data_IF_463132009264
#
_entry.id   IF_463132009264
#
_cell.length_a   1.000
_cell.length_b   1.000
_cell.length_c   1.000
_cell.angle_alpha   90.00
_cell.angle_beta   90.00
_cell.angle_gamma   90.00
#
_symmetry.space_group_name_H-M   'P 1'
#
loop_
_entity.id
_entity.type
_entity.pdbx_description
1 polymer ?
#
# COMPACT_ATOMS: atom_id res chain seq x y z
N UNK A 1 -1.72 -57.86 -29.86
CA UNK A 1 -3.02 -57.35 -28.99
C UNK A 1 -1.96 -57.00 -27.89
N UNK A 2 -1.48 -55.79 -27.38
CA UNK A 2 -1.69 -54.65 -25.93
C UNK A 2 -2.11 -53.63 -25.98
N UNK A 3 -3.40 -53.52 -25.77
CA UNK A 3 -4.43 -52.01 -25.52
C UNK A 3 -3.20 -51.37 -24.36
N UNK A 4 -3.04 -50.46 -23.97
CA UNK A 4 -2.41 -49.07 -23.17
C UNK A 4 -4.17 -48.42 -22.98
N UNK A 5 -4.62 -49.05 -22.04
CA UNK A 5 -5.66 -47.90 -21.70
C UNK A 5 -4.81 -46.83 -20.74
N UNK A 6 -5.01 -45.62 -21.39
CA UNK A 6 -4.52 -44.27 -21.11
C UNK A 6 -5.76 -43.81 -19.95
N UNK A 7 -5.64 -44.41 -18.57
CA UNK A 7 -5.80 -43.33 -17.97
C UNK A 7 -5.99 -42.07 -17.66
N UNK A 8 -6.75 -41.01 -18.43
CA UNK A 8 -7.04 -39.71 -18.63
C UNK A 8 -7.90 -39.09 -16.80
N UNK A 9 -7.28 -38.73 -16.28
CA UNK A 9 -7.62 -38.35 -14.92
C UNK A 9 -8.07 -36.90 -14.99
N UNK A 10 -9.21 -36.98 -14.78
CA UNK A 10 -9.46 -35.41 -14.97
C UNK A 10 -9.40 -35.10 -13.83
N UNK A 11 -8.14 -34.42 -13.69
CA UNK A 11 -7.83 -33.26 -12.54
C UNK A 11 -8.97 -32.21 -12.57
N UNK A 12 -10.00 -32.52 -11.87
CA UNK A 12 -11.30 -31.20 -11.06
C UNK A 12 -10.26 -30.34 -11.18
N UNK A 13 -10.70 -29.08 -12.34
CA UNK A 13 -9.86 -27.68 -11.99
C UNK A 13 -10.39 -26.97 -11.04
N UNK A 14 -10.30 -27.58 -9.60
CA UNK A 14 -10.59 -26.00 -8.68
C UNK A 14 -10.14 -25.02 -9.14
N UNK A 15 -10.75 -23.73 -8.86
CA UNK A 15 -10.30 -22.46 -9.00
C UNK A 15 -9.31 -22.62 -7.90
N UNK A 16 -7.71 -22.01 -7.70
CA UNK A 16 -6.78 -21.81 -6.85
C UNK A 16 -7.38 -20.42 -6.32
N UNK A 17 -7.44 -20.52 -4.60
CA UNK A 17 -7.78 -19.37 -4.02
C UNK A 17 -6.46 -18.97 -3.95
N UNK A 18 -6.31 -17.59 -3.02
CA UNK A 18 -4.62 -16.83 -3.05
C UNK A 18 -5.37 -15.81 -2.00
N UNK A 19 -4.55 -15.56 -1.26
CA UNK A 19 -4.99 -14.59 -0.12
C UNK A 19 -3.82 -13.41 -0.47
N UNK A 20 -4.12 -11.97 -0.92
CA UNK A 20 -3.05 -11.15 -1.03
C UNK A 20 -3.23 -9.85 -0.09
N UNK A 21 -2.53 -9.02 0.39
CA UNK A 21 -3.08 -7.22 0.78
C UNK A 21 -3.75 -6.90 -0.65
N UNK A 22 -4.55 -5.92 0.10
CA UNK A 22 -5.20 -4.98 -1.16
C UNK A 22 -4.79 -3.37 -1.16
N UNK A 23 -4.04 -3.30 -2.30
CA UNK A 23 -3.42 -1.69 -2.70
C UNK A 23 -4.70 -1.32 -2.70
N UNK A 24 -5.87 -1.58 -3.75
CA UNK A 24 -6.71 -0.74 -3.80
C UNK A 24 -7.73 -1.23 -3.10
N UNK A 25 -7.97 -0.22 -2.46
CA UNK A 25 -9.22 0.08 -1.39
C UNK A 25 -10.73 0.15 -1.83
N UNK A 26 -10.59 0.40 -2.97
CA UNK A 26 -11.71 0.50 -3.91
C UNK A 26 -12.76 -0.94 -3.64
N UNK A 27 -11.56 -2.14 -3.99
CA UNK A 27 -12.06 -3.67 -4.42
C UNK A 27 -13.36 -3.87 -2.80
N UNK A 28 -14.50 -4.36 -3.51
CA UNK A 28 -15.52 -5.34 -2.64
C UNK A 28 -15.44 -7.06 -3.22
N UNK A 29 -15.81 -7.44 -2.13
CA UNK A 29 -16.35 -8.70 -2.31
C UNK A 29 -17.36 -8.85 -4.00
N UNK A 30 -16.98 -9.60 -4.95
CA UNK A 30 -17.37 -9.90 -6.04
C UNK A 30 -17.06 -8.97 -6.73
N UNK A 31 -15.97 -7.82 -6.86
CA UNK A 31 -15.52 -7.72 -7.78
C UNK A 31 -14.41 -8.05 -8.75
N UNK A 32 -14.13 -7.45 -10.13
CA UNK A 32 -13.26 -7.78 -10.78
C UNK A 32 -12.02 -7.76 -10.45
N UNK A 33 -10.51 -8.35 -10.33
CA UNK A 33 -9.46 -7.90 -10.52
C UNK A 33 -8.88 -8.50 -11.04
N UNK A 34 -7.78 -7.33 -11.83
CA UNK A 34 -6.09 -7.71 -12.13
C UNK A 34 -5.01 -7.71 -11.35
N UNK A 35 -4.51 -9.71 -11.11
CA UNK A 35 -3.48 -9.49 -10.05
C UNK A 35 -2.25 -9.70 -10.88
N UNK A 36 -1.80 -8.85 -12.19
CA UNK A 36 -0.89 -8.45 -12.63
C UNK A 36 -0.30 -7.33 -12.19
N UNK A 37 -1.70 -6.37 -12.39
CA UNK A 37 -1.43 -4.84 -12.27
C UNK A 37 -1.98 -4.19 -10.69
N UNK A 38 -2.27 -5.22 -9.93
CA UNK A 38 -2.86 -5.34 -8.39
C UNK A 38 -4.29 -3.79 -8.59
N UNK A 39 -5.03 -4.03 -9.39
CA UNK A 39 -6.10 -3.52 -9.72
C UNK A 39 -7.41 -3.92 -9.50
N UNK A 40 -8.53 -3.12 -9.12
CA UNK A 40 -9.54 -3.70 -9.38
C UNK A 40 -10.41 -2.84 -10.63
N UNK A 41 -10.94 -3.93 -11.59
CA UNK A 41 -10.99 -3.84 -12.90
C UNK A 41 -12.74 -3.15 -12.60
N UNK A 42 -13.63 -3.85 -12.39
CA UNK A 42 -14.97 -3.45 -12.09
C UNK A 42 -15.26 -4.02 -11.34
N UNK A 43 -16.49 -2.90 -10.30
CA UNK A 43 -17.29 -3.48 -9.26
C UNK A 43 -18.49 -3.55 -9.76
N UNK A 44 -18.82 -5.05 -9.14
CA UNK A 44 -20.20 -5.89 -9.57
C UNK A 44 -20.48 -4.87 -8.21
N UNK A 45 -22.27 -4.38 -8.33
CA UNK A 45 -22.82 -4.33 -7.51
C UNK A 45 -24.14 -5.66 -7.19
N UNK A 46 -24.16 -5.99 -5.87
CA UNK A 46 -24.62 -6.75 -5.24
C UNK A 46 -26.10 -6.09 -4.38
N UNK A 47 -27.45 -6.61 -4.41
CA UNK A 47 -28.47 -6.19 -3.90
C UNK A 47 -28.36 -6.24 -2.44
N UNK A 48 -27.61 -7.50 -2.34
CA UNK A 48 -27.80 -8.45 -0.80
C UNK A 48 -26.40 -9.08 -0.81
N UNK A 49 -24.98 -8.78 -0.17
CA UNK A 49 -24.43 -9.58 0.27
C UNK A 49 -24.51 -10.07 2.01
N UNK A 50 -24.72 -10.80 2.06
CA UNK A 50 -25.49 -11.02 3.54
C UNK A 50 -24.30 -10.13 4.61
N UNK A 51 -24.68 -8.70 4.81
CA UNK A 51 -23.27 -8.29 5.49
C UNK A 51 -22.96 -8.46 6.90
N UNK A 52 -22.00 -8.41 7.10
CA UNK A 52 -21.02 -8.07 8.56
C UNK A 52 -21.12 -8.76 9.73
N UNK A 53 -19.72 -9.79 9.40
CA UNK A 53 -19.28 -10.40 11.13
C UNK A 53 -18.77 -9.11 11.79
N UNK A 54 -19.47 -8.15 12.25
CA UNK A 54 -18.27 -7.40 13.35
C UNK A 54 -17.50 -7.77 14.41
N UNK A 55 -16.23 -8.20 13.44
CA UNK A 55 -14.80 -8.50 14.51
C UNK A 55 -14.09 -7.82 15.13
N UNK A 56 -13.77 -7.62 15.95
CA UNK A 56 -12.92 -7.11 17.06
C UNK A 56 -12.43 -7.85 17.78
N UNK A 57 -11.43 -8.33 18.04
CA UNK A 57 -10.14 -7.96 17.75
C UNK A 57 -8.94 -8.90 17.63
N UNK A 58 -8.00 -8.83 17.03
CA UNK A 58 -6.36 -8.77 17.22
C UNK A 58 -6.40 -7.41 16.73
N UNK A 59 -5.61 -6.06 17.84
CA UNK A 59 -4.44 -5.06 17.32
C UNK A 59 -3.50 -6.08 17.27
N UNK A 60 -3.38 -6.09 16.03
CA UNK A 60 -1.49 -6.19 15.98
C UNK A 60 -0.77 -4.70 16.11
N UNK A 61 -0.32 -4.74 17.03
CA UNK A 61 0.77 -3.51 17.06
C UNK A 61 2.36 -4.26 17.67
N UNK A 62 2.69 -3.97 16.12
CA UNK A 62 4.24 -3.90 16.10
C UNK A 62 5.22 -3.00 16.06
N UNK A 63 6.67 -2.70 16.69
CA UNK A 63 7.39 -2.11 17.07
C UNK A 63 8.32 -2.00 16.50
N UNK A 64 8.80 -1.76 14.75
CA UNK A 64 9.41 -2.48 14.37
C UNK A 64 10.67 -1.55 13.84
N UNK A 65 12.17 -1.91 14.59
CA UNK A 65 13.01 -0.98 14.77
C UNK A 65 14.51 -1.31 13.19
N UNK A 66 14.54 0.02 13.05
CA UNK A 66 15.46 0.19 11.94
C UNK A 66 16.57 -0.45 12.05
N UNK A 67 17.27 -1.27 11.29
CA UNK A 67 18.23 -1.79 11.20
C UNK A 67 19.35 -0.96 10.46
N UNK A 68 20.59 -0.98 10.86
CA UNK A 68 21.81 -0.77 10.63
C UNK A 68 22.14 -0.70 8.80
N UNK A 69 21.78 -2.11 8.23
CA UNK A 69 22.00 -2.31 6.70
C UNK A 69 21.33 -1.06 5.88
N UNK A 70 22.71 -1.32 5.30
CA UNK A 70 22.79 -0.10 4.39
C UNK A 70 21.46 0.31 3.60
N UNK A 71 20.42 -0.21 2.95
CA UNK A 71 18.88 0.33 2.35
C UNK A 71 17.68 -0.64 3.06
N UNK A 72 17.27 -0.34 3.61
CA UNK A 72 16.31 -1.56 4.63
C UNK A 72 15.35 -1.67 3.53
N UNK A 73 14.72 -2.32 2.65
CA UNK A 73 13.35 -2.26 2.17
C UNK A 73 12.09 -1.91 2.93
N UNK A 74 11.90 -0.85 3.39
CA UNK A 74 10.56 -0.49 4.06
C UNK A 74 9.23 -1.85 3.66
N UNK A 75 9.15 -1.71 2.60
CA UNK A 75 8.18 -2.99 2.16
C UNK A 75 8.29 -4.10 2.51
N UNK A 76 9.50 -4.93 2.57
CA UNK A 76 9.81 -6.40 3.32
C UNK A 76 9.89 -6.20 4.77
N UNK A 77 10.27 -4.73 5.62
CA UNK A 77 9.73 -4.17 7.22
C UNK A 77 8.23 -4.73 7.33
N UNK A 78 6.98 -4.12 6.41
CA UNK A 78 5.99 -4.24 6.35
C UNK A 78 5.23 -5.08 6.05
N UNK A 79 6.39 -6.42 5.76
CA UNK A 79 5.71 -7.83 5.49
C UNK A 79 4.70 -7.85 3.89
N UNK A 80 5.24 -7.17 3.35
CA UNK A 80 4.23 -7.26 1.75
C UNK A 80 4.80 -8.03 1.01
N UNK A 81 3.61 -9.20 0.55
CA UNK A 81 4.15 -9.95 -0.13
C UNK A 81 4.97 -9.72 -1.78
N UNK A 82 6.07 -10.21 -1.82
CA UNK A 82 6.98 -9.99 -2.73
C UNK A 82 6.74 -9.94 -3.75
N UNK A 83 5.25 -10.63 -4.75
CA UNK A 83 4.65 -10.17 -5.90
C UNK A 83 4.08 -8.57 -5.81
N UNK A 84 3.78 -8.63 -4.65
CA UNK A 84 3.35 -7.06 -4.62
C UNK A 84 4.07 -6.38 -4.19
N UNK A 85 5.18 -6.15 -3.66
CA UNK A 85 6.37 -5.33 -3.84
C UNK A 85 6.75 -5.00 -5.26
N UNK A 86 6.99 -5.69 -6.19
CA UNK A 86 7.24 -5.58 -7.89
C UNK A 86 5.85 -4.72 -8.16
N UNK A 87 4.57 -4.71 -8.11
CA UNK A 87 4.00 -4.39 -8.73
C UNK A 87 3.86 -2.70 -8.25
N UNK A 88 3.98 -2.39 -6.91
CA UNK A 88 4.49 -1.39 -6.42
C UNK A 88 5.58 -0.81 -6.53
N UNK A 89 6.75 -0.81 -6.82
CA UNK A 89 7.98 -0.08 -7.26
C UNK A 89 7.80 -0.43 -8.89
N UNK A 90 6.86 -0.72 -9.31
CA UNK A 90 7.01 -0.63 -11.01
C UNK A 90 5.71 0.69 -11.25
N UNK A 91 5.22 1.07 -10.14
CA UNK A 91 3.91 2.12 -10.09
C UNK A 91 2.46 1.66 -10.81
N UNK A 92 2.33 0.24 -11.24
CA UNK A 92 1.35 -0.35 -11.65
C UNK A 92 0.11 0.24 -11.02
N UNK A 93 0.25 -0.08 -9.67
CA UNK A 93 -0.85 0.84 -9.08
C UNK A 93 -0.80 2.20 -8.44
N UNK A 94 -2.00 2.97 -8.33
CA UNK A 94 -1.68 4.14 -7.81
C UNK A 94 -1.57 3.70 -6.02
N UNK A 95 -0.36 4.08 -5.87
CA UNK A 95 -0.01 4.15 -4.58
C UNK A 95 -1.40 5.63 -3.15
N UNK A 96 -1.71 4.53 -2.58
CA UNK A 96 -2.96 5.27 -1.04
C UNK A 96 -2.14 4.53 0.19
N UNK A 97 -2.36 5.05 1.21
CA UNK A 97 -2.60 4.92 2.31
C UNK A 97 -0.99 4.38 3.15
N UNK A 98 -0.58 2.89 3.34
CA UNK A 98 0.30 2.62 3.88
C UNK A 98 1.41 2.68 2.62
N UNK A 99 1.04 2.47 1.16
CA UNK A 99 1.33 1.68 0.11
C UNK A 99 2.43 2.95 -0.12
N UNK A 100 2.29 4.41 0.32
CA UNK A 100 3.03 6.00 0.04
C UNK A 100 4.45 5.71 1.09
N UNK A 101 4.29 4.51 1.96
CA UNK A 101 5.81 4.39 2.72
C UNK A 101 7.13 3.93 1.61
N UNK A 102 6.81 3.51 0.34
CA UNK A 102 7.38 2.99 -0.96
C UNK A 102 7.72 4.16 -0.91
N UNK A 103 7.88 6.04 -0.75
CA UNK A 103 8.37 7.07 -1.55
C UNK A 103 8.85 7.59 0.11
N UNK A 104 8.90 6.72 1.51
CA UNK A 104 9.94 6.89 2.57
C UNK A 104 11.33 7.74 2.20
N UNK A 105 11.65 8.86 1.81
CA UNK A 105 13.20 9.02 1.55
C UNK A 105 13.98 9.58 2.72
N UNK A 106 13.78 9.69 3.73
CA UNK A 106 14.12 9.65 4.97
C UNK A 106 15.34 8.62 5.61
N UNK A 107 16.43 8.86 6.00
CA UNK A 107 17.26 8.20 6.20
C UNK A 107 16.62 6.91 7.43
N UNK A 108 16.88 5.60 7.11
CA UNK A 108 16.32 4.93 8.66
C UNK A 108 17.43 3.57 9.24
N UNK A 109 17.78 4.23 10.57
CA UNK A 109 18.72 4.13 11.42
C UNK A 109 18.23 3.41 12.62
N UNK A 110 18.95 2.78 13.34
CA UNK A 110 18.91 1.95 14.73
C UNK A 110 18.23 2.93 15.71
N UNK A 111 17.79 4.25 15.35
CA UNK A 111 16.89 5.18 16.24
C UNK A 111 15.36 5.38 15.30
N UNK A 112 15.50 4.85 14.29
CA UNK A 112 13.91 5.18 13.78
C UNK A 112 13.26 3.60 13.99
N UNK A 113 11.89 3.84 14.26
CA UNK A 113 10.87 3.44 14.69
C UNK A 113 9.62 3.12 13.90
N UNK A 114 9.27 1.73 13.49
CA UNK A 114 8.04 1.89 12.55
C UNK A 114 7.04 1.06 13.43
N UNK A 115 5.83 1.86 13.87
CA UNK A 115 4.77 1.36 14.38
C UNK A 115 3.80 0.83 13.42
N UNK A 116 3.92 -0.32 13.11
CA UNK A 116 3.05 -1.18 12.56
C UNK A 116 1.17 -1.23 13.27
N UNK A 117 0.30 -0.62 13.38
CA UNK A 117 -0.98 -1.40 13.85
C UNK A 117 -2.09 -1.34 13.06
N UNK A 118 -2.61 -2.86 12.57
CA UNK A 118 -3.63 -3.04 12.01
C UNK A 118 -4.93 -3.57 13.10
N UNK A 119 -6.38 -3.27 12.49
CA UNK A 119 -7.62 -3.55 13.10
C UNK A 119 -8.39 -3.99 12.31
N UNK A 120 -9.06 -5.48 12.51
CA UNK A 120 -9.90 -5.54 10.83
C UNK A 120 -11.29 -4.94 11.96
N UNK A 121 -12.08 -4.14 10.86
CA UNK A 121 -13.34 -3.33 11.26
C UNK A 121 -14.42 -4.37 10.88
N UNK A 122 -13.94 -5.03 9.72
CA UNK A 122 -15.66 -5.14 8.39
C UNK A 122 -14.77 -6.48 7.98
N UNK A 123 -15.24 -7.71 8.10
CA UNK A 123 -15.30 -9.02 6.84
C UNK A 123 -16.23 -8.88 6.21
N UNK A 124 -16.17 -9.36 4.87
CA UNK A 124 -17.21 -9.51 3.79
C UNK A 124 -16.68 -10.39 3.07
N UNK A 125 -17.62 -11.44 2.62
CA UNK A 125 -17.49 -12.73 1.98
C UNK A 125 -18.80 -13.18 1.25
N UNK A 126 -18.18 -13.93 0.26
CA UNK A 126 -19.57 -14.58 -0.69
C UNK A 126 -20.13 -15.70 0.19
N UNK A 127 -21.19 -16.10 -0.36
CA UNK A 127 -22.03 -17.59 0.13
C UNK A 127 -21.07 -18.29 -0.10
N UNK A 128 -20.86 -19.51 0.08
CA UNK A 128 -20.30 -20.52 0.39
C UNK A 128 -20.86 -21.26 -1.43
N UNK A 129 -22.65 -21.21 -0.88
CA UNK A 129 -22.94 -21.59 -1.96
C UNK A 129 -23.69 -20.70 -3.42
N UNK A 130 -23.10 -20.33 -4.29
CA UNK A 130 -23.34 -20.42 -5.82
C UNK A 130 -24.67 -19.87 -5.70
N UNK A 131 -25.92 -20.76 -5.48
CA UNK A 131 -27.19 -20.57 -5.58
C UNK A 131 -27.84 -19.02 -4.84
N UNK A 132 -27.16 -18.88 -3.72
CA UNK A 132 -27.27 -17.79 -2.61
C UNK A 132 -27.17 -16.50 -3.09
N UNK A 133 -26.25 -16.40 -4.78
CA UNK A 133 -26.08 -14.89 -4.90
C UNK A 133 -27.03 -14.53 -6.04
N UNK A 134 -27.56 -13.66 -5.39
CA UNK A 134 -28.64 -12.55 -5.82
C UNK A 134 -27.88 -11.47 -7.09
N UNK A 135 -27.05 -11.80 -7.93
CA UNK A 135 -26.63 -11.21 -9.22
C UNK A 135 -27.35 -10.47 -9.88
N UNK A 136 -27.67 -8.79 -9.35
CA UNK A 136 -28.60 -7.63 -9.93
C UNK A 136 -27.90 -7.29 -11.30
N UNK A 137 -26.98 -7.08 -11.39
CA UNK A 137 -26.25 -6.18 -12.66
C UNK A 137 -25.90 -7.15 -13.60
N UNK A 138 -26.26 -6.96 -15.05
CA UNK A 138 -26.05 -7.52 -16.20
C UNK A 138 -24.60 -6.86 -16.35
N UNK A 139 -23.43 -7.94 -16.49
CA UNK A 139 -22.50 -7.80 -16.73
C UNK A 139 -22.07 -6.51 -17.87
N UNK A 140 -21.60 -5.55 -17.73
CA UNK A 140 -20.72 -4.57 -19.45
C UNK A 140 -20.11 -6.01 -19.31
N UNK A 141 -19.81 -5.93 -20.79
CA UNK A 141 -18.89 -7.20 -21.99
C UNK A 141 -17.61 -7.15 -20.63
N UNK A 142 -17.30 -8.86 -20.23
CA UNK A 142 -16.14 -8.63 -19.23
C UNK A 142 -15.16 -7.79 -19.81
N UNK A 143 -14.03 -7.36 -18.97
CA UNK A 143 -13.10 -6.96 -19.08
C UNK A 143 -12.41 -8.23 -19.23
N UNK A 144 -11.61 -8.03 -20.41
CA UNK A 144 -10.52 -9.86 -21.02
C UNK A 144 -9.29 -9.73 -19.49
N UNK A 145 -9.48 -8.74 -18.84
CA UNK A 145 -8.19 -8.41 -18.28
C UNK A 145 -8.29 -9.43 -16.77
N UNK A 146 -9.96 -9.41 -16.26
CA UNK A 146 -9.60 -9.96 -15.10
C UNK A 146 -8.83 -11.42 -14.94
N UNK A 147 -8.35 -11.74 -14.27
CA UNK A 147 -7.17 -12.76 -13.70
C UNK A 147 -8.45 -13.00 -12.67
N UNK A 148 -9.17 -12.67 -11.46
CA UNK A 148 -9.47 -12.98 -10.45
C UNK A 148 -10.65 -12.63 -10.00
N UNK A 149 -11.42 -12.92 -8.65
CA UNK A 149 -12.61 -12.49 -8.59
C UNK A 149 -12.59 -12.21 -6.87
N UNK A 150 -12.64 -11.25 -6.28
CA UNK A 150 -12.72 -11.06 -4.86
C UNK A 150 -13.68 -11.98 -4.09
N UNK A 151 -13.64 -13.04 -3.67
CA UNK A 151 -14.18 -13.84 -2.83
C UNK A 151 -14.85 -13.14 -1.12
N UNK A 152 -13.44 -12.60 -0.71
CA UNK A 152 -13.70 -12.55 0.54
C UNK A 152 -12.51 -11.20 0.99
N UNK A 153 -13.13 -10.25 1.52
CA UNK A 153 -12.17 -8.75 1.53
C UNK A 153 -12.11 -8.65 3.72
N UNK A 154 -10.85 -8.20 3.81
CA UNK A 154 -11.06 -7.52 5.18
C UNK A 154 -10.69 -6.13 4.98
N UNK A 155 -11.52 -5.62 6.24
CA UNK A 155 -11.37 -4.02 5.81
C UNK A 155 -10.56 -3.54 7.17
N UNK A 156 -9.36 -3.62 7.14
CA UNK A 156 -8.22 -3.09 7.98
C UNK A 156 -8.53 -1.60 8.05
N UNK A 157 -8.55 -0.66 9.71
CA UNK A 157 -8.35 0.27 9.58
C UNK A 157 -6.47 0.14 10.04
N UNK A 158 -5.79 0.92 9.13
CA UNK A 158 -4.20 0.59 9.48
C UNK A 158 -4.15 2.32 9.77
N UNK A 159 -4.00 2.74 11.22
CA UNK A 159 -3.51 4.04 11.42
C UNK A 159 -2.08 3.68 11.51
N UNK A 160 -1.60 4.51 10.39
CA UNK A 160 -0.75 5.05 9.89
C UNK A 160 0.12 5.71 10.78
N UNK A 161 0.91 6.14 11.99
CA UNK A 161 1.48 7.20 12.75
C UNK A 161 2.31 7.65 12.23
N UNK A 162 2.11 9.34 11.81
CA UNK A 162 3.76 9.91 11.14
C UNK A 162 4.55 9.19 12.18
N UNK A 163 6.12 9.56 11.20
CA UNK A 163 7.37 9.10 12.13
C UNK A 163 7.31 10.52 12.96
N UNK A 164 7.34 10.37 14.22
CA UNK A 164 7.98 11.66 14.86
C UNK A 164 9.00 11.27 14.80
N UNK A 165 9.99 12.22 14.20
CA UNK A 165 11.66 12.26 14.49
C UNK A 165 11.65 12.88 15.95
N UNK A 166 11.68 12.23 16.95
CA UNK A 166 12.52 12.79 18.11
C UNK A 166 13.71 12.80 17.67
N UNK A 167 13.90 14.71 17.36
CA UNK A 167 14.90 15.77 17.55
C UNK A 167 15.40 15.11 18.87
N UNK A 168 16.30 14.08 19.60
CA UNK A 168 16.81 14.02 21.02
C UNK A 168 18.35 14.93 20.96
N UNK A 169 18.01 15.76 21.10
CA UNK A 169 19.03 17.14 21.44
C UNK A 169 19.72 16.27 22.30
N UNK A 170 20.70 16.25 22.20
CA UNK A 170 21.65 15.64 23.15
C UNK A 170 21.82 16.42 24.17
N UNK A 171 21.42 15.32 25.40
CA UNK A 171 21.43 16.28 26.87
C UNK A 171 22.96 16.03 26.94
N UNK A 172 23.82 17.40 26.93
CA UNK A 172 24.99 17.71 27.04
C UNK A 172 25.06 17.25 28.37
N UNK A 173 25.22 16.65 29.38
CA UNK A 173 25.03 16.72 30.92
C UNK A 173 26.15 15.87 30.95
N UNK A 174 27.42 15.83 30.31
CA UNK A 174 28.60 15.51 30.82
C UNK A 174 29.17 16.16 31.53
N UNK A 175 28.66 16.41 32.75
CA UNK A 175 29.18 17.03 33.93
C UNK A 175 30.66 16.97 33.83
N UNK A 176 31.87 17.83 33.43
CA UNK A 176 33.31 17.62 33.55
C UNK A 176 34.35 17.21 34.99
N UNK A 177 33.93 15.93 35.02
CA UNK A 177 34.93 15.89 36.44
C UNK A 177 35.98 16.33 36.08
N UNK A 178 37.00 17.47 36.54
CA UNK A 178 37.70 17.97 36.53
C UNK A 178 39.45 16.95 36.49
N UNK A 179 39.82 16.72 35.42
CA UNK A 179 41.12 15.93 35.47
C UNK A 179 42.28 17.08 35.16
N UNK A 180 43.20 16.69 35.98
CA UNK A 180 44.49 17.74 36.44
C UNK A 180 45.07 17.64 35.21
N UNK A 181 45.22 19.06 34.75
CA UNK A 181 46.15 18.94 33.62
C UNK A 181 47.69 18.83 33.33
N UNK A 182 47.65 17.83 32.63
CA UNK A 182 49.30 17.18 32.56
C UNK A 182 49.66 18.41 30.67
N UNK A 183 50.21 18.74 31.24
CA UNK A 183 51.50 20.03 29.97
C UNK A 183 51.78 18.84 29.03
N UNK A 184 51.55 18.44 27.95
CA UNK A 184 52.54 17.89 26.76
C UNK A 184 52.69 18.92 25.80
N UNK A 185 54.15 18.97 25.81
CA UNK A 185 54.32 19.70 24.53
C UNK A 185 53.94 19.49 23.24
N UNK A 186 54.40 20.71 22.37
CA UNK A 186 53.76 20.66 21.21
C UNK A 186 54.10 19.91 20.12
N UNK A 187 53.44 19.52 18.76
CA UNK A 187 53.66 19.24 17.69
C UNK A 187 53.06 20.05 16.66
N UNK A 188 53.28 20.46 15.95
CA UNK A 188 53.01 21.53 14.80
C UNK A 188 52.59 20.10 13.49
N UNK A 189 51.48 20.21 13.32
CA UNK A 189 50.95 19.50 12.34
C UNK A 189 50.37 20.54 11.67
N UNK A 190 50.54 20.48 10.41
CA UNK A 190 50.11 21.47 9.35
C UNK A 190 48.73 21.31 9.01
N UNK A 191 47.53 21.64 8.97
CA UNK A 191 46.21 21.45 8.30
C UNK A 191 46.33 21.95 6.56
N UNK A 192 45.95 20.65 5.77
CA UNK A 192 45.78 21.15 4.51
C UNK A 192 43.84 21.53 4.38
N UNK A 193 43.55 22.83 4.09
CA UNK A 193 42.59 23.22 3.38
C UNK A 193 41.88 22.26 3.09
N UNK A 194 40.50 21.37 2.90
CA UNK A 194 39.70 20.71 1.64
C UNK A 194 38.43 21.47 2.11
N UNK A 195 38.33 22.48 1.48
CA UNK A 195 36.71 23.41 0.99
C UNK A 195 36.15 22.05 0.16
N UNK A 196 35.18 21.77 0.71
CA UNK A 196 34.03 21.29 -0.46
C UNK A 196 33.11 22.25 -0.72
N UNK A 197 33.10 22.58 -1.73
CA UNK A 197 31.93 23.26 -2.54
C UNK A 197 31.16 22.55 -2.46
N UNK A 198 29.61 22.78 -2.12
CA UNK A 198 28.58 22.72 -2.28
C UNK A 198 27.91 23.61 -2.95
N UNK A 199 27.79 22.79 -4.47
CA UNK A 199 26.94 23.69 -5.71
C UNK A 199 25.44 23.75 -5.22
N UNK A 200 24.18 24.75 -4.89
CA UNK A 200 23.55 25.63 -4.71
C UNK A 200 22.91 25.29 -6.17
N UNK A 201 22.47 23.95 -6.48
CA UNK A 201 21.43 23.74 -7.66
C UNK A 201 19.58 24.56 -7.52
N UNK A 202 20.52 25.88 -7.99
CA UNK A 202 18.81 26.92 -7.65
C UNK A 202 17.93 26.06 -9.15
N UNK A 203 16.94 25.40 -8.72
CA UNK A 203 15.87 25.31 -9.93
C UNK A 203 14.88 26.36 -9.67
N UNK A 204 14.58 26.57 -10.88
CA UNK A 204 13.89 27.89 -11.42
C UNK A 204 12.63 27.60 -11.03
N UNK A 205 11.56 28.47 -10.33
CA UNK A 205 10.10 28.65 -10.64
C UNK A 205 9.46 29.28 -11.86
N UNK A 206 9.07 28.61 -13.04
CA UNK A 206 8.69 29.02 -13.78
C UNK A 206 7.15 29.14 -13.45
N UNK A 207 6.37 30.21 -12.98
CA UNK A 207 5.40 30.70 -13.11
C UNK A 207 4.82 30.69 -14.51
N UNK A 208 3.39 31.00 -14.61
CA UNK A 208 2.59 31.48 -15.90
C UNK A 208 1.83 30.13 -16.65
N UNK A 209 0.42 30.32 -16.44
CA UNK A 209 -0.62 29.65 -17.29
C UNK A 209 -1.87 29.45 -17.07
N UNK A 210 -2.51 31.02 -16.82
CA UNK A 210 -3.79 31.67 -16.97
C UNK A 210 -4.50 30.82 -17.93
N UNK A 211 -5.59 30.60 -17.66
CA UNK A 211 -6.81 30.28 -19.24
C UNK A 211 -7.85 29.93 -18.09
N UNK A 212 -8.66 30.91 -18.17
CA UNK A 212 -10.13 31.18 -17.93
C UNK A 212 -11.17 30.19 -18.14
N UNK A 213 -12.70 29.89 -17.59
CA UNK A 213 -13.68 29.40 -17.70
C UNK A 213 -14.24 29.40 -18.66
N UNK A 214 -15.40 29.03 -19.48
CA UNK A 214 -16.42 27.93 -18.32
C UNK A 214 -17.26 26.97 -19.66
N UNK A 215 -17.87 25.93 -19.39
CA UNK A 215 -19.43 25.95 -19.62
C UNK A 215 -20.03 25.07 -19.05
N UNK A 216 -20.81 25.26 -18.37
CA UNK A 216 -22.07 24.89 -17.69
C UNK A 216 -23.00 24.54 -19.53
N UNK A 217 -23.59 23.28 -19.50
CA UNK A 217 -24.63 22.65 -20.12
C UNK A 217 -25.75 21.94 -19.47
N UNK A 218 -26.80 22.78 -18.85
CA UNK A 218 -27.89 22.27 -18.57
C UNK A 218 -28.52 21.76 -19.63
N UNK A 219 -28.97 20.21 -19.32
CA UNK A 219 -30.09 19.47 -19.98
C UNK A 219 -30.86 18.97 -19.49
N UNK A 220 -31.69 19.64 -18.82
CA UNK A 220 -33.04 19.10 -18.47
C UNK A 220 -34.16 18.67 -19.64
N UNK A 221 -34.03 17.27 -19.67
CA UNK A 221 -34.80 16.81 -20.72
C UNK A 221 -36.51 16.16 -19.18
N UNK A 222 -37.03 16.77 -19.22
CA UNK A 222 -38.32 16.41 -18.30
C UNK A 222 -39.37 15.47 -19.93
N UNK A 223 -39.37 14.24 -19.74
CA UNK A 223 -40.40 13.21 -20.41
C UNK A 223 -41.54 13.02 -19.68
N UNK A 224 -42.83 13.48 -20.19
CA UNK A 224 -43.93 13.41 -19.17
C UNK A 224 -44.84 12.30 -20.22
N UNK A 225 -45.74 11.65 -19.83
CA UNK A 225 -46.84 11.61 -20.54
C UNK A 225 -45.93 9.91 -21.18
N UNK A 226 -47.42 8.30 -21.23
CA UNK A 226 -48.72 8.43 -21.38
C UNK A 226 -49.32 7.42 -20.44
N UNK A 227 -50.47 7.87 -19.60
CA UNK A 227 -51.41 6.11 -19.57
C UNK A 227 -51.89 5.30 -20.81
N UNK A 228 -52.08 3.94 -20.55
CA UNK A 228 -52.49 3.02 -21.83
C UNK A 228 -52.87 1.51 -20.81
#
# INVERSE_FOLDING_TARGET
>A
MSSLETEKTSKDIFPSETHRAAIDSTGRVGSLYDGYRDCVLQRLEFHKIDETFNISEPRQCEVIHGQHDRNPNILKIMRIEEELRLSLLLNMSKKSGTDTMIDYCQPINEYTRFIQYSSVKREEKLPDNPANIKVVNRLPPFSTAATHIITKRLSELIMSNTTESVDEKPRNDFKASHAPAMKVGGMRVSDPRRTSHCDDKKTESSTEGHSDAPNSTDSSIAGTAEDG
#
